data_IF_974936133271
#
_entry.id   IF_974936133271
#
_cell.length_a   1.000
_cell.length_b   1.000
_cell.length_c   1.000
_cell.angle_alpha   90.00
_cell.angle_beta   90.00
_cell.angle_gamma   90.00
#
_symmetry.space_group_name_H-M   'P 1'
#
loop_
_entity.id
_entity.type
_entity.pdbx_description
1 polymer ?
#
# COMPACT_ATOMS: atom_id res chain seq x y z
N UNK A 1 -45.35 -42.18 -14.04
CA UNK A 1 -45.10 -41.22 -13.33
C UNK A 1 -43.42 -40.64 -13.59
N UNK A 2 -43.14 -39.80 -14.25
CA UNK A 2 -41.71 -39.74 -14.64
C UNK A 2 -40.91 -38.72 -13.40
N UNK A 3 -39.97 -39.43 -13.08
CA UNK A 3 -39.16 -38.76 -12.05
C UNK A 3 -39.04 -37.25 -12.38
N UNK A 4 -38.61 -36.38 -10.71
CA UNK A 4 -38.68 -35.31 -10.75
C UNK A 4 -37.11 -35.31 -11.31
N UNK A 5 -37.05 -34.13 -11.60
CA UNK A 5 -35.55 -33.03 -12.05
C UNK A 5 -35.42 -32.71 -10.79
N UNK A 6 -34.19 -33.44 -10.14
CA UNK A 6 -33.10 -32.38 -8.89
C UNK A 6 -32.44 -30.92 -9.33
N UNK A 7 -33.25 -30.62 -8.75
CA UNK A 7 -32.67 -29.01 -8.89
C UNK A 7 -31.01 -28.75 -8.78
N UNK A 8 -30.34 -28.55 -9.60
CA UNK A 8 -28.63 -28.44 -9.48
C UNK A 8 -28.52 -27.18 -7.67
N UNK A 9 -27.65 -27.89 -7.35
CA UNK A 9 -27.98 -27.17 -5.75
C UNK A 9 -26.29 -26.20 -6.11
N UNK A 10 -27.25 -24.76 -6.39
CA UNK A 10 -26.08 -23.31 -6.73
C UNK A 10 -25.58 -23.33 -5.39
N UNK A 11 -23.96 -23.99 -5.81
CA UNK A 11 -22.77 -23.28 -5.58
C UNK A 11 -22.59 -22.00 -5.11
N UNK A 12 -23.26 -21.07 -4.17
CA UNK A 12 -23.11 -19.96 -3.58
C UNK A 12 -21.28 -19.54 -4.58
N UNK A 13 -20.82 -18.39 -5.36
CA UNK A 13 -19.83 -18.38 -5.35
C UNK A 13 -19.47 -17.05 -4.18
N UNK A 14 -18.53 -18.08 -3.30
CA UNK A 14 -18.36 -16.72 -2.51
C UNK A 14 -17.63 -15.96 -2.83
N UNK A 15 -18.12 -14.59 -2.87
CA UNK A 15 -17.17 -13.60 -3.47
C UNK A 15 -15.67 -13.36 -2.22
N UNK A 16 -14.67 -13.24 -2.65
CA UNK A 16 -13.83 -13.84 -1.88
C UNK A 16 -13.61 -11.70 -1.31
N UNK A 17 -13.99 -11.97 0.33
CA UNK A 17 -14.08 -10.69 1.29
C UNK A 17 -12.60 -9.86 1.37
N UNK A 18 -12.69 -8.54 0.70
CA UNK A 18 -11.61 -7.93 1.10
C UNK A 18 -11.24 -8.23 2.63
N UNK A 19 -9.68 -8.16 2.29
CA UNK A 19 -8.66 -8.56 3.40
C UNK A 19 -8.37 -6.72 3.98
N UNK A 20 -8.62 -6.09 3.50
CA UNK A 20 -8.28 -4.41 3.71
C UNK A 20 -9.34 -3.67 3.52
N UNK A 21 -9.62 -2.72 4.48
CA UNK A 21 -10.17 -1.70 3.67
C UNK A 21 -9.49 -0.49 4.12
N UNK A 22 -9.10 -0.02 2.87
CA UNK A 22 -8.81 1.79 2.78
C UNK A 22 -9.17 2.60 2.45
N UNK A 23 -9.02 3.51 3.70
CA UNK A 23 -10.03 4.92 3.18
C UNK A 23 -9.25 6.42 3.59
N UNK A 24 -9.77 7.51 2.81
CA UNK A 24 -9.09 8.61 2.51
C UNK A 24 -9.49 9.67 3.09
N UNK A 25 -9.09 10.62 4.07
CA UNK A 25 -9.93 11.69 4.79
C UNK A 25 -8.96 13.02 4.96
N UNK A 26 -9.75 13.63 4.56
CA UNK A 26 -8.86 15.70 4.21
C UNK A 26 -8.57 16.26 5.67
N UNK A 27 -7.67 16.36 6.50
CA UNK A 27 -7.60 16.75 7.48
C UNK A 27 -7.52 18.42 7.55
N UNK A 28 -8.49 19.07 7.92
CA UNK A 28 -8.92 20.82 7.73
C UNK A 28 -8.21 21.00 9.25
N UNK A 29 -7.51 21.17 9.95
CA UNK A 29 -7.17 21.31 11.46
C UNK A 29 -6.63 23.03 11.04
N UNK A 30 -6.97 23.72 11.03
CA UNK A 30 -6.63 25.21 10.97
C UNK A 30 -5.19 25.51 11.85
N UNK A 31 -4.46 24.89 12.47
CA UNK A 31 -3.42 25.10 13.01
C UNK A 31 -2.57 24.28 12.23
N UNK A 32 -2.92 23.50 11.41
CA UNK A 32 -1.80 22.44 10.62
C UNK A 32 -1.93 22.82 8.60
N UNK A 33 -0.73 22.54 7.91
CA UNK A 33 -1.07 22.58 6.65
C UNK A 33 -1.74 21.79 5.96
N UNK A 34 -2.82 21.64 5.00
CA UNK A 34 -3.69 21.18 4.73
C UNK A 34 -2.68 19.52 4.26
N UNK A 35 -3.57 18.51 5.05
CA UNK A 35 -2.80 16.68 4.45
C UNK A 35 -4.02 15.70 4.19
N UNK A 36 -3.72 14.71 3.78
CA UNK A 36 -4.56 13.64 3.66
C UNK A 36 -4.40 12.89 4.30
N UNK A 37 -5.17 12.10 5.53
CA UNK A 37 -5.01 10.90 5.99
C UNK A 37 -5.39 9.74 5.60
N UNK A 38 -4.42 8.62 5.40
CA UNK A 38 -5.48 7.87 4.62
C UNK A 38 -4.95 6.43 5.89
N UNK A 39 -6.30 5.89 6.35
CA UNK A 39 -6.81 4.43 6.81
C UNK A 39 -6.88 3.37 6.71
N UNK A 40 -5.87 2.26 7.03
CA UNK A 40 -6.18 1.26 6.78
C UNK A 40 -6.48 -0.30 7.74
N UNK A 41 -7.88 -0.65 7.55
CA UNK A 41 -8.01 -1.80 8.49
C UNK A 41 -8.23 -2.98 7.74
N UNK A 42 -8.20 -4.05 9.21
CA UNK A 42 -8.30 -5.52 8.59
C UNK A 42 -10.04 -5.38 7.86
N UNK A 43 -10.40 -6.35 6.99
CA UNK A 43 -11.88 -6.52 6.58
C UNK A 43 -12.73 -5.73 5.52
N UNK A 44 -13.50 -5.76 5.13
CA UNK A 44 -14.37 -4.84 3.66
C UNK A 44 -15.28 -3.78 4.38
N UNK A 45 -14.64 -3.04 5.42
CA UNK A 45 -15.19 -2.38 6.17
C UNK A 45 -14.39 -1.31 6.61
N UNK A 46 -14.96 -0.24 7.51
CA UNK A 46 -14.47 1.05 8.34
C UNK A 46 -14.36 0.67 9.73
N UNK A 47 -15.31 -0.62 10.28
CA UNK A 47 -15.42 -1.28 11.47
C UNK A 47 -14.06 -2.41 11.68
N UNK A 48 -13.31 -2.74 10.61
CA UNK A 48 -12.45 -3.53 11.18
C UNK A 48 -11.48 -3.56 11.99
N UNK A 49 -10.48 -4.34 12.49
CA UNK A 49 -9.06 -3.79 13.01
C UNK A 49 -8.50 -2.84 12.54
N UNK A 50 -8.01 -2.04 13.21
CA UNK A 50 -7.35 -0.96 12.88
C UNK A 50 -5.89 -1.46 12.54
N UNK A 51 -5.28 -1.61 11.47
CA UNK A 51 -4.16 -1.57 11.03
C UNK A 51 -2.38 -0.76 11.00
N UNK A 52 -2.85 0.37 10.66
CA UNK A 52 -2.05 1.47 10.58
C UNK A 52 -2.78 3.17 9.67
N UNK A 53 -1.91 3.98 9.74
CA UNK A 53 -2.52 5.26 9.08
C UNK A 53 -1.37 6.17 8.68
N UNK A 54 -1.21 6.67 8.03
CA UNK A 54 -0.66 8.26 7.38
C UNK A 54 -1.33 9.06 7.09
N UNK A 55 -0.04 10.59 8.16
CA UNK A 55 -0.78 11.83 7.62
C UNK A 55 0.45 12.33 6.43
N UNK A 56 0.19 12.64 5.37
CA UNK A 56 0.94 13.69 4.48
C UNK A 56 0.25 14.99 4.41
N UNK A 57 1.12 15.97 4.52
CA UNK A 57 0.71 17.46 4.00
C UNK A 57 1.04 17.91 2.60
N UNK A 58 0.21 18.41 1.89
CA UNK A 58 0.65 18.91 0.49
C UNK A 58 2.39 19.01 0.28
N UNK A 59 2.65 19.93 1.34
CA UNK A 59 4.05 20.48 0.96
C UNK A 59 4.87 19.66 1.75
N UNK A 60 4.54 18.45 2.13
CA UNK A 60 5.63 17.12 2.97
C UNK A 60 6.43 17.98 4.08
N UNK A 61 6.29 19.06 4.44
CA UNK A 61 6.81 19.41 5.93
C UNK A 61 6.48 18.55 6.89
N UNK A 62 5.06 18.09 6.81
CA UNK A 62 4.49 17.24 8.40
C UNK A 62 4.09 15.40 7.52
N UNK A 63 5.05 14.95 7.80
CA UNK A 63 4.39 13.60 7.51
C UNK A 63 5.05 12.39 8.88
N UNK A 64 3.49 12.07 9.51
CA UNK A 64 3.06 11.10 10.17
C UNK A 64 3.10 10.07 9.76
N UNK A 65 3.20 8.53 10.51
CA UNK A 65 2.70 7.12 10.70
C UNK A 65 2.29 6.73 11.92
N UNK A 66 1.16 6.11 11.43
CA UNK A 66 1.09 5.42 12.60
C UNK A 66 0.70 3.44 12.22
N UNK A 67 1.16 3.05 12.94
CA UNK A 67 1.11 1.07 12.38
C UNK A 67 0.89 0.55 14.82
N UNK A 68 0.06 -0.09 14.71
CA UNK A 68 -0.75 -0.18 15.90
C UNK A 68 -0.24 0.75 16.59
N UNK A 69 0.33 0.75 17.70
CA UNK A 69 0.24 1.66 18.91
C UNK A 69 1.43 2.47 18.55
N UNK A 70 2.09 2.66 17.78
CA UNK A 70 3.44 2.67 17.22
C UNK A 70 2.70 4.37 16.25
N UNK A 71 3.32 5.50 16.81
CA UNK A 71 3.20 6.68 15.89
C UNK A 71 4.53 7.47 15.87
N UNK A 72 4.96 7.89 14.81
CA UNK A 72 6.34 8.61 14.51
C UNK A 72 6.31 9.46 13.32
N UNK A 73 7.39 10.02 12.86
CA UNK A 73 7.59 10.64 12.10
C UNK A 73 8.29 9.69 10.63
N UNK A 74 7.79 10.16 9.42
CA UNK A 74 7.90 9.27 8.38
C UNK A 74 9.18 8.95 8.03
N UNK A 75 9.93 10.44 8.26
CA UNK A 75 11.55 10.58 7.97
C UNK A 75 12.34 9.76 9.12
N UNK A 76 11.52 9.08 9.49
CA UNK A 76 12.40 8.22 10.54
C UNK A 76 12.49 6.61 10.66
N UNK A 77 11.36 6.62 9.76
CA UNK A 77 11.32 5.07 9.25
C UNK A 77 11.09 4.92 7.73
N UNK A 78 11.27 5.57 6.62
CA UNK A 78 10.97 5.61 5.60
C UNK A 78 12.61 7.15 4.73
N UNK A 79 13.66 6.33 4.48
CA UNK A 79 14.70 6.99 3.78
C UNK A 79 14.69 6.80 2.49
N UNK A 80 15.62 7.49 1.61
CA UNK A 80 16.14 7.20 0.62
C UNK A 80 17.14 6.96 0.20
N UNK A 81 17.64 5.63 -0.62
CA UNK A 81 18.82 4.98 -0.54
C UNK A 81 19.38 5.79 -1.84
N UNK A 82 21.00 6.37 -1.27
CA UNK A 82 21.72 7.47 -1.66
C UNK A 82 21.22 8.27 -2.53
N UNK A 83 20.34 8.79 -2.19
CA UNK A 83 19.44 10.22 -2.57
C UNK A 83 18.64 10.31 -3.69
N UNK A 84 18.47 8.69 -3.78
CA UNK A 84 17.16 8.49 -4.79
C UNK A 84 15.89 8.53 -4.31
N UNK A 85 15.46 10.04 -5.92
CA UNK A 85 13.67 9.70 -5.40
C UNK A 85 12.87 8.21 -5.80
N UNK A 86 13.42 7.03 -6.07
CA UNK A 86 12.87 5.90 -6.89
C UNK A 86 13.50 4.95 -6.22
N UNK A 87 14.09 5.39 -5.16
CA UNK A 87 14.57 3.79 -4.24
C UNK A 87 14.42 4.38 -2.63
N UNK A 88 14.06 3.55 -1.76
CA UNK A 88 13.99 4.04 -0.76
C UNK A 88 13.69 2.58 0.20
N UNK A 89 14.63 3.06 1.80
CA UNK A 89 14.24 2.03 2.84
C UNK A 89 12.88 1.84 3.74
N UNK A 90 12.75 0.59 3.96
CA UNK A 90 11.68 1.31 5.53
C UNK A 90 11.91 0.15 6.44
N UNK A 91 12.07 1.74 7.63
CA UNK A 91 12.60 0.66 8.78
C UNK A 91 11.28 0.87 10.14
N UNK A 92 11.08 -0.49 10.23
CA UNK A 92 9.95 0.04 11.17
C UNK A 92 9.85 -1.23 12.25
N UNK A 93 10.36 -1.27 13.66
CA UNK A 93 10.25 -1.92 14.55
C UNK A 93 10.91 -3.57 14.50
N UNK A 94 10.82 -4.51 14.04
CA UNK A 94 11.18 -5.76 13.61
C UNK A 94 11.28 -6.10 11.62
N UNK A 95 10.43 -5.02 11.14
CA UNK A 95 10.49 -5.02 9.44
C UNK A 95 11.76 -3.83 8.81
N UNK A 96 11.82 -4.86 8.01
CA UNK A 96 12.82 -3.61 7.25
C UNK A 96 12.88 -4.48 5.70
N UNK A 97 12.52 -3.20 4.84
CA UNK A 97 11.72 -3.98 3.76
C UNK A 97 12.74 -2.68 2.92
N UNK A 98 13.28 -2.69 1.34
CA UNK A 98 13.62 -1.94 0.18
C UNK A 98 12.85 -2.06 -0.63
N UNK A 99 12.22 -1.03 -1.09
CA UNK A 99 11.37 -0.35 -2.29
C UNK A 99 12.33 -0.10 -3.25
N UNK A 100 11.97 -0.71 -4.51
CA UNK A 100 13.40 0.04 -5.68
C UNK A 100 11.80 -0.13 -7.04
N UNK A 101 11.79 1.00 -7.13
CA UNK A 101 11.22 2.09 -8.17
C UNK A 101 11.37 2.07 -9.22
N UNK A 102 12.67 2.00 -9.42
CA UNK A 102 13.70 2.68 -10.88
C UNK A 102 13.28 2.35 -11.98
N UNK A 103 12.23 0.41 -12.45
CA UNK A 103 11.88 -0.11 -12.89
C UNK A 103 10.83 0.35 -13.80
N UNK A 104 10.57 0.32 -15.26
CA UNK A 104 9.28 0.72 -15.64
C UNK A 104 9.19 -0.43 -16.59
N UNK A 105 7.65 -0.72 -17.12
CA UNK A 105 6.83 -1.52 -17.53
C UNK A 105 7.25 -1.24 -19.07
N UNK A 106 6.72 -1.96 -20.15
CA UNK A 106 6.67 -1.83 -21.79
C UNK A 106 5.86 -0.55 -22.35
N UNK A 107 4.50 -0.18 -21.18
CA UNK A 107 3.36 0.53 -21.31
C UNK A 107 3.74 2.11 -20.54
N UNK A 108 4.76 1.80 -20.01
CA UNK A 108 5.35 3.30 -19.19
C UNK A 108 4.97 3.40 -18.00
N UNK A 109 4.39 2.11 -17.43
CA UNK A 109 3.70 2.11 -15.89
C UNK A 109 5.31 1.89 -15.09
N UNK A 110 5.22 3.05 -13.85
CA UNK A 110 6.15 1.73 -13.00
C UNK A 110 6.33 1.17 -12.33
N UNK A 111 7.06 0.47 -12.26
CA UNK A 111 7.47 -0.90 -11.54
C UNK A 111 7.66 -1.08 -10.09
N UNK A 112 7.37 -1.28 -8.79
CA UNK A 112 7.85 -0.91 -7.70
C UNK A 112 8.03 -2.32 -6.95
N UNK A 113 9.50 -3.01 -6.75
CA UNK A 113 9.61 -4.03 -6.12
C UNK A 113 10.07 -3.97 -4.76
N UNK A 114 9.19 -4.73 -4.21
CA UNK A 114 9.70 -4.74 -2.52
C UNK A 114 10.51 -5.97 -2.37
N UNK A 115 11.91 -5.86 -1.42
CA UNK A 115 12.80 -6.58 -1.45
C UNK A 115 13.02 -6.96 0.59
N UNK A 116 12.66 -8.00 1.03
CA UNK A 116 13.42 -7.61 2.57
C UNK A 116 14.85 -6.79 2.53
N UNK A 117 14.89 -6.59 3.24
CA UNK A 117 16.17 -5.85 3.89
C UNK A 117 16.97 -6.84 4.53
N UNK A 118 17.58 -8.28 4.04
CA UNK A 118 18.17 -8.85 4.11
C UNK A 118 19.56 -8.57 3.39
N UNK A 119 20.94 -10.11 3.71
CA UNK A 119 21.81 -10.60 2.90
C UNK A 119 21.24 -10.87 1.28
N UNK A 120 20.42 -11.49 0.93
CA UNK A 120 20.11 -11.90 -0.37
C UNK A 120 19.19 -11.34 -0.98
N UNK A 121 18.33 -9.99 -0.54
CA UNK A 121 17.54 -9.17 -1.18
C UNK A 121 16.26 -9.96 -1.94
N UNK A 122 15.49 -10.81 -0.41
CA UNK A 122 14.39 -11.99 -1.22
C UNK A 122 13.16 -10.50 -1.66
N UNK A 123 12.86 -11.29 -2.71
CA UNK A 123 11.47 -10.86 -3.34
C UNK A 123 10.62 -10.63 -2.12
N UNK A 124 9.57 -9.55 -1.88
CA UNK A 124 8.16 -10.10 -0.66
C UNK A 124 7.37 -9.52 -1.68
N UNK A 125 7.47 -8.37 -2.46
CA UNK A 125 5.78 -8.03 -3.53
C UNK A 125 6.56 -7.50 -4.75
N UNK A 126 5.66 -7.08 -5.56
CA UNK A 126 5.41 -5.67 -6.72
C UNK A 126 4.01 -5.17 -6.74
N UNK A 127 4.67 -4.10 -6.81
CA UNK A 127 3.24 -3.04 -7.00
C UNK A 127 3.69 -2.47 -8.13
N UNK A 128 2.89 -2.04 -8.53
CA UNK A 128 2.30 -1.64 -10.39
C UNK A 128 1.08 -0.54 -9.79
N UNK A 129 1.62 0.62 -9.09
CA UNK A 129 0.41 1.67 -9.56
C UNK A 129 -0.11 2.25 -10.73
N UNK A 130 -1.45 2.95 -11.18
CA UNK A 130 -1.78 2.90 -12.49
C UNK A 130 -0.85 4.43 -13.01
N UNK A 131 -0.84 4.43 -14.31
CA UNK A 131 0.39 5.78 -15.62
C UNK A 131 -0.49 6.95 -14.69
N UNK A 132 0.37 7.51 -14.30
CA UNK A 132 -0.41 9.12 -13.86
C UNK A 132 -1.06 9.92 -14.95
N UNK A 133 -0.97 9.47 -16.42
CA UNK A 133 -1.18 9.40 -17.44
C UNK A 133 -1.91 9.56 -18.21
N UNK A 134 -2.58 8.28 -17.02
CA UNK A 134 -3.83 7.56 -18.05
C UNK A 134 -4.81 8.54 -18.18
N UNK A 135 -5.60 7.84 -19.25
CA UNK A 135 -7.22 8.43 -19.06
C UNK A 135 -8.22 7.93 -18.27
N UNK A 136 -9.08 8.70 -17.67
CA UNK A 136 -10.27 7.76 -17.01
C UNK A 136 -10.77 6.80 -17.85
N UNK A 137 -11.49 5.87 -17.02
CA UNK A 137 -11.34 5.54 -15.63
C UNK A 137 -9.73 4.80 -15.35
N UNK A 138 -9.48 5.44 -14.59
CA UNK A 138 -7.67 4.76 -14.12
C UNK A 138 -7.85 3.34 -14.17
N UNK A 139 -6.83 2.40 -14.27
CA UNK A 139 -6.69 1.11 -14.05
C UNK A 139 -6.32 1.08 -13.03
N UNK A 140 -6.69 0.09 -12.33
CA UNK A 140 -6.60 -0.57 -10.84
C UNK A 140 -5.36 -0.64 -10.48
N UNK A 141 -4.59 -0.02 -9.32
CA UNK A 141 -3.22 -0.68 -8.90
C UNK A 141 -3.06 -1.59 -8.56
N UNK A 142 -2.01 -2.34 -9.12
CA UNK A 142 -1.85 -3.85 -8.55
C UNK A 142 -0.39 -3.96 -7.19
N UNK A 143 -0.81 -4.66 -6.27
CA UNK A 143 0.09 -4.97 -5.45
C UNK A 143 0.05 -6.64 -5.24
N UNK A 144 1.23 -7.25 -5.78
CA UNK A 144 1.21 -8.91 -5.76
C UNK A 144 2.21 -8.97 -4.41
N UNK A 145 1.79 -9.54 -3.50
CA UNK A 145 2.77 -10.09 -2.14
C UNK A 145 3.18 -12.14 -2.47
N UNK A 146 4.17 -12.11 -2.40
CA UNK A 146 5.09 -13.37 -2.47
C UNK A 146 4.60 -13.87 -1.32
N UNK A 147 4.78 -15.16 -1.07
CA UNK A 147 4.76 -16.10 0.18
C UNK A 147 5.33 -15.72 0.84
N UNK A 148 6.48 -15.11 0.70
CA UNK A 148 7.69 -14.56 1.61
C UNK A 148 7.08 -13.27 2.43
N UNK A 149 6.60 -12.69 1.82
CA UNK A 149 5.96 -11.04 2.43
C UNK A 149 4.87 -11.57 2.79
N UNK A 150 3.77 -12.52 3.41
CA UNK A 150 2.80 -12.29 3.90
C UNK A 150 2.86 -12.17 5.46
N UNK A 151 4.30 -12.62 6.08
CA UNK A 151 4.33 -12.39 7.36
C UNK A 151 4.18 -10.80 7.77
N UNK A 152 4.57 -9.87 6.77
CA UNK A 152 4.97 -8.41 6.92
C UNK A 152 4.00 -7.98 6.46
N UNK A 153 2.71 -8.53 5.80
CA UNK A 153 1.74 -7.73 4.46
C UNK A 153 1.27 -6.63 4.88
N UNK A 154 1.23 -6.18 6.41
CA UNK A 154 0.70 -4.38 6.72
C UNK A 154 1.63 -3.94 6.23
N UNK A 155 3.14 -4.04 6.80
CA UNK A 155 3.83 -3.22 6.26
C UNK A 155 4.24 -2.96 5.11
N UNK A 156 4.17 -3.87 4.00
CA UNK A 156 4.28 -3.91 2.66
C UNK A 156 3.46 -2.95 2.35
N UNK A 157 1.65 -2.94 2.48
CA UNK A 157 0.64 -2.36 1.96
C UNK A 157 0.97 -0.58 2.37
N UNK A 158 1.20 -0.20 3.74
CA UNK A 158 1.46 0.86 3.92
C UNK A 158 2.72 1.25 3.48
N UNK A 159 3.69 0.80 3.22
CA UNK A 159 5.12 1.23 2.79
C UNK A 159 4.68 1.74 1.41
N UNK A 160 3.95 0.66 0.53
CA UNK A 160 3.90 0.73 -0.87
C UNK A 160 2.70 1.72 -1.52
N UNK A 161 2.15 2.44 -0.57
CA UNK A 161 0.85 3.59 -0.20
C UNK A 161 1.87 4.47 -0.15
N UNK A 162 2.72 5.02 1.16
CA UNK A 162 3.39 5.82 0.74
C UNK A 162 4.69 5.82 0.11
N UNK A 163 5.36 5.28 -0.77
CA UNK A 163 6.16 5.08 -1.65
C UNK A 163 5.44 6.18 -3.04
N UNK A 164 4.31 5.03 -3.16
CA UNK A 164 3.60 5.72 -4.07
C UNK A 164 2.67 7.00 -4.05
N UNK A 165 2.63 7.43 -2.91
CA UNK A 165 2.46 8.68 -2.94
C UNK A 165 3.91 9.95 -2.88
N UNK A 166 4.53 9.14 -2.11
CA UNK A 166 6.17 9.86 -2.50
C UNK A 166 6.12 10.16 -3.71
N UNK A 167 6.57 9.26 -4.65
CA UNK A 167 7.01 8.77 -5.87
C UNK A 167 6.18 10.36 -6.76
N UNK A 168 4.41 10.18 -6.62
CA UNK A 168 3.61 11.47 -7.45
C UNK A 168 4.00 12.89 -6.91
N UNK A 169 4.53 13.05 -5.74
CA UNK A 169 4.80 14.30 -5.48
C UNK A 169 5.86 14.78 -5.78
N UNK A 170 7.00 13.98 -6.44
CA UNK A 170 8.45 14.46 -6.79
C UNK A 170 8.30 14.32 -8.32
N UNK A 171 7.25 14.67 -9.10
CA UNK A 171 6.52 15.02 -10.37
C UNK A 171 6.28 16.53 -11.02
#
# INVERSE_FOLDING_TARGET
>A
MPPRPTSPSSSRLTIPQPVYHISVSLNLNPFLPISYTTTIRHGGDAQGPFVGSFEMSLSQMRAIVTIGDITTRLSRILSSVNGSLRHWTWDCGNVHLRWDCRNVLDDGSPMCICYAHDSVSTQLASFVPPPINASPPLPAATLTVFPEGHDCFDHILISALIVERKRTLDY
#
